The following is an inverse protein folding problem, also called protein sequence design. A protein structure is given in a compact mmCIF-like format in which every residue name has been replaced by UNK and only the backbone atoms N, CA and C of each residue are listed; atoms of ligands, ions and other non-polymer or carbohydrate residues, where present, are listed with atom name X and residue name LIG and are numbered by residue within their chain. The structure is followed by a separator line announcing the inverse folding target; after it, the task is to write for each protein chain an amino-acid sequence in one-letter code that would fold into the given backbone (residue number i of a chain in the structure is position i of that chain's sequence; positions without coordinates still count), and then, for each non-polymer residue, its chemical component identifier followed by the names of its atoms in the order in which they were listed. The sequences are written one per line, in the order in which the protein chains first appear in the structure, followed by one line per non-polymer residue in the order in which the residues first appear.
data_IF_601709806020
#
_entry.id   IF_601709806020
#
_cell.length_a   1.000
_cell.length_b   1.000
_cell.length_c   1.000
_cell.angle_alpha   90.00
_cell.angle_beta   90.00
_cell.angle_gamma   90.00
#
_symmetry.space_group_name_H-M   'P 1'
#
loop_
_entity.id
_entity.type
_entity.pdbx_description
1 polymer ?
#
# COMPACT_ATOMS: atom_id res chain seq x y z
N UNK A 1 -13.10 -2.71 65.16
CA UNK A 1 -13.86 -2.61 63.84
C UNK A 1 -12.86 -1.72 62.80
N UNK A 2 -11.90 -2.57 62.23
CA UNK A 2 -10.76 -1.62 61.51
C UNK A 2 -10.84 -3.14 60.41
N UNK A 3 -11.66 -3.50 59.89
CA UNK A 3 -11.47 -4.76 58.77
C UNK A 3 -12.37 -4.47 57.84
N UNK A 4 -13.33 -3.87 57.66
CA UNK A 4 -13.89 -3.65 56.29
C UNK A 4 -14.38 -2.41 55.37
N UNK A 5 -12.91 -1.56 55.65
CA UNK A 5 -12.70 -0.59 54.75
C UNK A 5 -12.21 -0.70 53.54
N UNK A 6 -10.99 -1.59 53.29
CA UNK A 6 -9.86 -2.02 51.64
C UNK A 6 -11.17 -3.25 51.25
N UNK A 7 -12.39 -3.54 50.93
CA UNK A 7 -12.89 -4.41 50.57
C UNK A 7 -13.71 -3.70 49.70
N UNK A 8 -14.28 -2.64 49.57
CA UNK A 8 -14.95 -1.50 48.75
C UNK A 8 -14.26 -0.93 47.74
N UNK A 9 -12.69 -0.36 47.78
CA UNK A 9 -12.04 0.23 47.23
C UNK A 9 -11.58 -0.96 45.82
N UNK A 10 -11.41 -2.28 46.49
CA UNK A 10 -10.58 -2.95 45.30
C UNK A 10 -11.63 -3.99 44.64
N UNK A 11 -12.82 -3.20 44.65
CA UNK A 11 -14.36 -3.59 43.67
C UNK A 11 -14.46 -2.33 42.91
N UNK A 12 -14.28 -1.14 43.02
CA UNK A 12 -14.43 -0.44 41.85
C UNK A 12 -13.12 0.18 41.55
N UNK A 13 -12.27 -0.41 41.15
CA UNK A 13 -10.95 -0.83 40.24
C UNK A 13 -12.12 -1.71 39.13
N UNK A 14 -12.98 -2.74 38.88
CA UNK A 14 -13.08 -3.03 37.94
C UNK A 14 -14.10 -2.54 37.30
N UNK A 15 -14.46 -1.80 37.67
CA UNK A 15 -15.59 -0.55 36.77
C UNK A 15 -15.12 0.08 35.90
N UNK A 16 -14.09 -0.47 35.41
CA UNK A 16 -13.36 0.79 34.12
C UNK A 16 -14.09 0.67 32.87
N UNK A 17 -15.17 1.70 32.97
CA UNK A 17 -16.31 1.40 32.27
C UNK A 17 -15.10 1.08 30.40
N UNK A 18 -15.54 0.24 29.89
CA UNK A 18 -15.45 -0.48 29.08
C UNK A 18 -16.32 0.46 27.82
N UNK A 19 -15.49 1.98 27.18
CA UNK A 19 -16.13 2.41 26.08
C UNK A 19 -16.67 1.34 24.78
N UNK A 20 -17.93 1.25 24.93
CA UNK A 20 -18.26 0.65 23.74
C UNK A 20 -17.74 1.02 21.88
N UNK A 21 -17.59 0.44 21.49
CA UNK A 21 -16.68 0.60 20.65
C UNK A 21 -18.24 0.79 19.45
N UNK A 22 -18.26 2.00 18.72
CA UNK A 22 -19.27 2.03 17.07
C UNK A 22 -18.94 1.25 16.29
N UNK A 23 -19.92 0.84 15.37
CA UNK A 23 -20.22 0.16 14.67
C UNK A 23 -18.68 0.02 13.49
N UNK A 24 -18.35 1.77 13.52
CA UNK A 24 -17.31 1.98 12.64
C UNK A 24 -15.73 1.70 13.10
N UNK A 25 -15.79 1.76 14.22
CA UNK A 25 -14.80 1.27 15.42
C UNK A 25 -14.20 -0.12 15.49
N UNK A 26 -15.53 -1.06 15.47
CA UNK A 26 -15.65 -2.39 15.46
C UNK A 26 -15.04 -2.74 14.22
N UNK A 27 -15.51 -2.58 12.97
CA UNK A 27 -14.96 -2.55 11.24
C UNK A 27 -13.89 -2.59 11.58
N UNK A 28 -13.11 -1.35 11.96
CA UNK A 28 -11.76 -1.02 11.25
C UNK A 28 -10.76 -1.88 12.63
N UNK A 29 -11.41 -2.03 13.47
CA UNK A 29 -10.73 -3.05 14.62
C UNK A 29 -10.72 -4.68 13.79
N UNK A 30 -11.93 -4.63 13.05
CA UNK A 30 -12.18 -6.28 12.46
C UNK A 30 -10.66 -6.53 11.25
N UNK A 31 -10.71 -5.11 10.69
CA UNK A 31 -9.75 -4.81 9.32
C UNK A 31 -8.40 -4.83 9.64
N UNK A 32 -8.00 -4.88 11.21
CA UNK A 32 -6.63 -4.20 11.14
C UNK A 32 -6.07 -6.04 11.58
N UNK A 33 -6.97 -6.79 12.35
CA UNK A 33 -6.91 -7.77 13.37
C UNK A 33 -7.04 -9.31 12.07
N UNK A 34 -7.15 -8.90 11.00
CA UNK A 34 -7.50 -10.07 10.03
C UNK A 34 -6.87 -9.49 8.53
N UNK A 35 -5.50 -9.07 8.42
CA UNK A 35 -4.49 -9.16 7.70
C UNK A 35 -4.23 -10.47 7.03
N UNK A 36 -4.43 -10.73 5.75
CA UNK A 36 -4.19 -12.32 5.01
C UNK A 36 -2.71 -12.25 4.78
N UNK A 37 -1.92 -12.90 5.02
CA UNK A 37 -0.56 -13.13 4.75
C UNK A 37 -0.90 -15.04 4.61
N UNK A 38 -0.06 -14.75 3.15
CA UNK A 38 -0.21 -16.39 3.15
C UNK A 38 1.37 -16.72 1.95
N UNK A 39 2.43 -17.51 2.59
CA UNK A 39 3.73 -18.02 2.07
C UNK A 39 3.06 -19.07 1.77
N UNK A 40 2.36 -19.47 1.26
CA UNK A 40 1.84 -21.27 1.14
C UNK A 40 2.78 -21.25 -0.75
N UNK A 41 3.81 -22.18 -0.84
CA UNK A 41 4.89 -22.90 -2.23
C UNK A 41 5.75 -21.55 -2.64
N UNK A 42 6.02 -21.99 -3.70
CA UNK A 42 7.17 -21.01 -4.07
C UNK A 42 6.85 -19.87 -4.97
N UNK A 43 7.50 -18.02 -4.78
CA UNK A 43 6.89 -17.40 -4.68
C UNK A 43 6.95 -17.60 -6.60
N UNK A 44 5.79 -16.96 -7.32
CA UNK A 44 5.79 -16.93 -8.82
C UNK A 44 7.00 -16.13 -9.18
N UNK A 45 6.99 -15.60 -10.28
CA UNK A 45 7.98 -14.53 -11.29
C UNK A 45 7.76 -12.95 -10.42
N UNK A 46 6.55 -12.73 -9.84
CA UNK A 46 6.85 -11.69 -9.27
C UNK A 46 5.92 -11.86 -8.14
N UNK A 47 6.90 -10.76 -7.08
CA UNK A 47 6.23 -11.01 -5.50
C UNK A 47 6.66 -10.52 -4.66
N UNK A 48 6.03 -9.62 -3.71
CA UNK A 48 6.66 -9.21 -2.76
C UNK A 48 6.72 -10.03 -1.62
N UNK A 49 7.65 -10.09 -0.18
CA UNK A 49 7.93 -11.18 0.37
C UNK A 49 9.41 -10.13 1.56
N UNK A 50 8.96 -10.55 2.82
CA UNK A 50 9.65 -9.89 3.98
C UNK A 50 9.32 -10.34 5.45
N UNK A 51 9.29 -9.96 6.04
CA UNK A 51 9.02 -10.26 7.77
C UNK A 51 8.45 -8.93 7.81
N UNK A 52 7.39 -8.75 8.94
CA UNK A 52 6.16 -8.16 10.12
C UNK A 52 6.46 -8.31 11.22
N UNK A 53 7.39 -7.78 12.22
CA UNK A 53 7.03 -7.82 13.85
C UNK A 53 7.29 -9.68 13.83
N UNK A 54 8.31 -10.18 13.18
CA UNK A 54 9.29 -11.53 13.14
C UNK A 54 8.39 -12.38 12.52
N UNK A 55 7.19 -12.42 11.96
CA UNK A 55 5.66 -13.23 10.52
C UNK A 55 6.44 -13.02 9.07
N UNK A 56 6.41 -14.07 8.92
CA UNK A 56 7.03 -14.10 7.40
C UNK A 56 5.30 -13.47 6.62
N UNK A 57 5.74 -12.35 5.64
CA UNK A 57 5.16 -11.68 4.93
C UNK A 57 5.42 -12.07 3.22
N UNK A 58 4.17 -12.13 2.33
CA UNK A 58 4.41 -12.45 0.87
C UNK A 58 3.39 -12.48 0.38
N UNK A 59 3.19 -11.83 -1.14
CA UNK A 59 2.25 -11.89 -2.01
C UNK A 59 2.77 -12.25 -3.22
N UNK A 60 2.56 -13.05 -3.97
CA UNK A 60 3.02 -13.47 -5.30
C UNK A 60 2.44 -13.45 -6.50
N UNK A 61 2.49 -13.50 -7.79
CA UNK A 61 1.64 -14.10 -9.17
C UNK A 61 2.72 -14.55 -9.68
N UNK A 62 1.79 -15.17 -10.93
CA UNK A 62 2.62 -16.03 -11.51
C UNK A 62 2.16 -14.81 -13.18
N UNK A 63 2.68 -15.50 -14.31
CA UNK A 63 2.33 -14.50 -15.18
C UNK A 63 0.96 -15.29 -16.17
N UNK A 64 0.77 -16.50 -15.96
CA UNK A 64 -0.14 -17.30 -16.73
C UNK A 64 -1.19 -16.84 -15.69
N UNK A 65 -1.38 -16.38 -14.36
CA UNK A 65 -2.57 -16.10 -13.80
C UNK A 65 -2.84 -14.84 -13.77
N UNK A 66 -2.08 -13.55 -14.41
CA UNK A 66 -2.85 -12.30 -14.19
C UNK A 66 -3.80 -12.10 -15.11
N UNK A 67 -4.09 -12.56 -15.62
CA UNK A 67 -5.77 -12.69 -16.59
C UNK A 67 -7.26 -13.45 -16.19
N UNK A 68 -6.85 -13.71 -14.79
CA UNK A 68 -8.21 -14.27 -14.53
C UNK A 68 -8.92 -13.53 -13.53
N UNK A 69 -9.89 -13.14 -13.69
CA UNK A 69 -11.17 -12.17 -12.98
C UNK A 69 -10.90 -12.95 -11.34
N UNK A 70 -9.89 -13.07 -10.04
CA UNK A 70 -10.25 -13.49 -9.54
C UNK A 70 -8.99 -14.25 -8.61
N UNK A 71 -7.64 -13.79 -9.51
CA UNK A 71 -6.11 -13.41 -9.37
C UNK A 71 -5.36 -12.30 -8.85
N UNK A 72 -4.38 -12.37 -8.14
CA UNK A 72 -3.70 -11.32 -7.94
C UNK A 72 -3.38 -10.52 -8.74
N UNK A 73 -2.89 -9.24 -9.65
CA UNK A 73 -2.47 -8.99 -10.94
C UNK A 73 -1.49 -7.82 -10.42
N UNK A 74 -0.23 -7.60 -11.06
CA UNK A 74 0.66 -6.63 -10.92
C UNK A 74 -0.02 -5.18 -12.25
N UNK A 75 0.15 -3.83 -11.33
CA UNK A 75 -0.12 -3.05 -12.03
C UNK A 75 0.92 -1.68 -12.35
N UNK A 76 1.85 -1.36 -13.32
CA UNK A 76 3.28 -0.83 -13.59
C UNK A 76 2.80 0.40 -14.45
N UNK A 77 2.99 1.45 -14.06
CA UNK A 77 2.67 2.58 -15.09
C UNK A 77 2.49 3.87 -14.34
N UNK A 78 2.39 4.70 -15.22
CA UNK A 78 1.98 6.29 -14.94
C UNK A 78 1.07 6.88 -14.41
N UNK A 79 0.83 7.23 -13.04
CA UNK A 79 -0.68 8.01 -12.71
C UNK A 79 -0.55 9.51 -12.49
N UNK A 80 -1.38 9.94 -12.53
CA UNK A 80 -1.49 11.37 -12.63
C UNK A 80 -2.36 11.87 -11.88
N UNK A 81 -2.14 12.94 -10.92
CA UNK A 81 -3.19 13.50 -10.30
C UNK A 81 -4.05 14.39 -11.34
N UNK A 82 -5.25 14.60 -10.74
CA UNK A 82 -6.21 16.12 -12.00
C UNK A 82 -5.95 15.12 -13.33
N UNK A 83 -6.97 14.54 -13.80
CA UNK A 83 -7.34 13.96 -15.14
C UNK A 83 -7.81 14.71 -16.05
N UNK A 84 -6.91 15.01 -17.00
CA UNK A 84 -7.32 15.51 -18.32
C UNK A 84 -6.05 14.98 -19.28
N UNK A 85 -6.49 13.68 -19.92
CA UNK A 85 -5.29 13.01 -20.92
C UNK A 85 -5.78 13.75 -22.03
N UNK A 86 -4.66 14.21 -22.84
CA UNK A 86 -5.05 14.81 -23.89
C UNK A 86 -3.61 14.22 -24.81
N UNK A 87 -3.87 14.09 -26.23
CA UNK A 87 -2.88 13.68 -26.89
C UNK A 87 -2.32 14.71 -27.59
N UNK A 88 -2.56 16.02 -26.87
CA UNK A 88 -2.28 17.44 -27.52
C UNK A 88 -2.28 18.30 -25.95
N UNK A 89 -0.88 18.50 -25.30
CA UNK A 89 -0.99 19.39 -23.77
C UNK A 89 -1.61 20.76 -24.18
N UNK A 90 -2.68 20.94 -24.27
CA UNK A 90 -3.46 22.42 -23.81
C UNK A 90 -2.86 22.54 -22.58
N UNK A 91 -1.37 23.36 -22.33
CA UNK A 91 -1.31 24.67 -21.50
C UNK A 91 -2.17 25.45 -21.12
N UNK A 92 -3.20 25.10 -19.99
CA UNK A 92 -4.00 26.23 -19.30
C UNK A 92 -3.17 26.71 -18.59
N UNK A 93 -3.15 28.12 -18.99
CA UNK A 93 -2.16 29.21 -18.10
C UNK A 93 -3.45 29.02 -16.51
N UNK A 94 -2.80 28.61 -15.52
CA UNK A 94 -3.47 28.54 -14.20
C UNK A 94 -3.88 27.07 -13.43
N UNK A 95 -3.96 25.74 -14.44
CA UNK A 95 -3.83 24.55 -13.97
C UNK A 95 -2.77 24.75 -12.81
N UNK A 96 -3.60 23.96 -11.55
CA UNK A 96 -2.89 23.65 -10.75
C UNK A 96 -1.37 21.88 -11.30
N UNK A 97 -0.15 22.76 -10.60
CA UNK A 97 0.53 21.46 -11.10
C UNK A 97 0.21 20.02 -10.69
N UNK A 98 0.14 19.66 -12.36
CA UNK A 98 0.04 18.14 -12.35
C UNK A 98 1.07 17.54 -11.60
N UNK A 99 0.35 16.25 -10.74
CA UNK A 99 1.34 15.47 -9.92
C UNK A 99 1.82 13.79 -10.46
N UNK A 100 2.93 13.82 -11.65
CA UNK A 100 3.09 12.44 -11.97
C UNK A 100 3.81 11.92 -11.21
N UNK A 101 3.72 10.39 -11.40
CA UNK A 101 4.90 9.62 -11.17
C UNK A 101 4.17 8.00 -11.41
N UNK A 102 5.65 7.37 -11.69
CA UNK A 102 5.36 6.02 -11.79
C UNK A 102 5.23 5.20 -10.21
N UNK A 103 3.72 3.99 -10.99
CA UNK A 103 3.94 3.08 -9.53
C UNK A 103 4.11 2.11 -9.90
N UNK A 104 4.38 0.86 -8.82
CA UNK A 104 4.76 -0.66 -9.27
C UNK A 104 3.53 -1.11 -7.91
N UNK A 105 3.14 -1.54 -8.30
CA UNK A 105 1.98 -2.32 -7.48
C UNK A 105 1.45 -4.15 -7.11
N UNK A 106 1.30 -4.44 -6.95
CA UNK A 106 0.98 -5.88 -6.92
C UNK A 106 -0.68 -5.47 -5.82
N UNK A 107 -1.68 -6.19 -6.48
CA UNK A 107 -3.24 -5.59 -5.92
C UNK A 107 -3.71 -7.09 -6.10
N UNK A 108 -4.24 -7.47 -4.87
CA UNK A 108 -5.38 -8.19 -4.68
C UNK A 108 -6.15 -8.63 -5.92
N UNK A 109 -6.82 -9.50 -5.87
CA UNK A 109 -7.68 -10.21 -6.36
C UNK A 109 -9.05 -8.98 -6.06
N UNK A 110 -9.77 -8.87 -6.95
CA UNK A 110 -10.83 -7.85 -6.59
C UNK A 110 -12.12 -8.87 -7.18
N UNK A 111 -13.56 -8.85 -6.39
CA UNK A 111 -14.64 -9.74 -6.77
C UNK A 111 -15.62 -8.95 -7.52
N UNK A 112 -15.09 -7.74 -7.95
CA UNK A 112 -15.90 -6.55 -9.22
C UNK A 112 -15.19 -5.94 -9.93
N UNK A 113 -14.45 -5.47 -11.02
CA UNK A 113 -14.32 -4.62 -12.08
C UNK A 113 -15.46 -3.75 -12.19
N UNK A 114 -16.73 -3.98 -11.99
CA UNK A 114 -17.61 -3.11 -12.20
C UNK A 114 -17.83 -1.11 -11.12
N UNK A 115 -16.40 -0.96 -10.62
CA UNK A 115 -16.26 0.31 -9.81
C UNK A 115 -16.36 0.31 -8.51
N UNK A 116 -17.29 -1.00 -7.81
CA UNK A 116 -17.22 -1.11 -6.33
C UNK A 116 -16.30 -2.12 -5.66
N UNK A 117 -15.42 -2.59 -6.37
CA UNK A 117 -13.69 -2.84 -5.89
C UNK A 117 -14.04 -3.29 -4.32
N UNK A 118 -14.63 -4.40 -4.34
CA UNK A 118 -13.86 -5.13 -2.98
C UNK A 118 -12.98 -5.94 -3.47
N UNK A 119 -11.79 -5.68 -2.85
CA UNK A 119 -10.65 -6.83 -2.72
C UNK A 119 -11.17 -8.03 -1.87
N UNK A 120 -10.62 -9.01 -2.22
CA UNK A 120 -11.13 -9.97 -1.30
C UNK A 120 -10.64 -9.82 -0.04
N UNK A 121 -11.46 -9.65 1.25
CA UNK A 121 -11.37 -9.23 2.25
C UNK A 121 -9.96 -9.68 2.65
N UNK A 122 -9.54 -8.70 3.16
CA UNK A 122 -8.18 -8.42 4.19
C UNK A 122 -6.87 -8.95 3.49
N UNK A 123 -6.69 -9.01 1.75
CA UNK A 123 -5.69 -9.72 1.03
C UNK A 123 -4.73 -7.92 0.69
N UNK A 124 -3.66 -8.18 0.92
CA UNK A 124 -2.57 -6.48 0.67
C UNK A 124 -2.43 -6.23 -0.28
N UNK A 125 -2.44 -5.28 -1.00
CA UNK A 125 -2.05 -4.25 -2.13
C UNK A 125 -0.78 -3.77 -1.46
N UNK A 126 0.56 -4.16 -2.58
CA UNK A 126 1.89 -3.36 -2.22
C UNK A 126 2.21 -2.56 -3.01
N UNK A 127 2.12 -1.37 -2.86
CA UNK A 127 2.61 -0.38 -4.06
C UNK A 127 4.01 0.92 -3.65
N UNK A 128 4.67 0.67 -4.65
CA UNK A 128 6.00 1.20 -4.26
C UNK A 128 5.73 2.66 -5.44
N UNK A 129 5.68 3.72 -5.25
CA UNK A 129 5.72 4.94 -6.16
C UNK A 129 6.77 5.89 -6.00
N UNK A 130 7.62 6.73 -7.58
CA UNK A 130 8.47 7.46 -7.47
C UNK A 130 8.10 8.76 -7.16
N UNK A 131 9.24 9.21 -6.40
CA UNK A 131 8.47 11.07 -6.46
C UNK A 131 8.27 11.72 -7.47
N UNK A 132 7.32 12.30 -6.90
CA UNK A 132 6.66 13.22 -7.98
C UNK A 132 7.05 13.94 -9.02
N UNK A 133 6.75 13.96 -10.11
CA UNK A 133 7.39 15.19 -10.74
C UNK A 133 5.65 16.18 -11.10
N UNK A 134 6.23 17.26 -10.53
CA UNK A 134 5.51 18.84 -10.23
C UNK A 134 5.56 19.31 -11.54
N UNK A 135 5.06 18.67 -12.47
CA UNK A 135 5.25 19.82 -13.56
C UNK A 135 3.24 20.07 -14.23
N UNK A 136 3.26 21.10 -15.38
CA UNK A 136 2.16 21.10 -15.74
C UNK A 136 2.27 20.02 -17.25
N UNK A 137 3.26 18.88 -17.80
CA UNK A 137 3.52 18.20 -19.08
C UNK A 137 3.54 16.71 -18.29
N UNK A 138 2.89 15.99 -18.85
CA UNK A 138 2.84 14.53 -18.94
C UNK A 138 3.82 13.78 -19.93
N UNK A 139 5.28 13.27 -19.15
CA UNK A 139 6.20 13.24 -20.16
C UNK A 139 5.49 11.30 -20.59
N UNK A 140 6.33 11.35 -21.49
CA UNK A 140 6.36 9.20 -21.77
C UNK A 140 6.68 8.66 -20.22
N UNK A 141 6.39 7.44 -20.06
CA UNK A 141 6.49 6.25 -19.42
C UNK A 141 7.82 6.12 -19.25
N UNK A 142 8.93 6.05 -20.54
CA UNK A 142 10.18 5.84 -20.10
C UNK A 142 10.57 7.00 -19.76
N UNK A 143 10.91 8.20 -19.61
CA UNK A 143 11.22 9.44 -19.33
C UNK A 143 11.28 9.11 -17.59
N UNK A 144 10.02 9.04 -17.04
CA UNK A 144 9.85 8.98 -15.52
C UNK A 144 10.64 7.52 -15.22
N UNK A 145 10.62 6.31 -16.11
CA UNK A 145 11.39 5.54 -15.56
C UNK A 145 13.30 5.39 -15.83
N UNK A 146 13.86 6.28 -16.61
CA UNK A 146 14.81 6.91 -16.76
C UNK A 146 15.63 7.47 -15.66
N UNK A 147 14.65 8.26 -15.01
CA UNK A 147 14.90 9.91 -14.02
C UNK A 147 15.34 8.96 -12.60
N UNK A 148 14.37 8.04 -13.20
CA UNK A 148 14.06 7.46 -11.06
C UNK A 148 14.52 6.02 -10.77
N UNK A 149 14.65 5.19 -11.65
CA UNK A 149 14.96 3.60 -12.13
C UNK A 149 16.44 3.36 -12.13
N UNK A 150 17.00 2.94 -10.67
CA UNK A 150 18.73 3.09 -11.24
C UNK A 150 18.96 1.87 -10.15
N UNK A 151 19.92 1.00 -10.19
CA UNK A 151 20.95 0.26 -9.18
C UNK A 151 21.46 1.18 -7.91
N UNK A 152 21.32 0.98 -6.79
CA UNK A 152 21.42 1.54 -5.82
C UNK A 152 20.48 1.67 -4.86
N UNK A 153 21.46 2.91 -3.76
CA UNK A 153 20.52 3.75 -2.79
C UNK A 153 19.39 4.55 -3.51
N UNK A 154 18.14 4.16 -2.74
CA UNK A 154 16.79 5.34 -3.50
C UNK A 154 16.69 6.13 -1.55
N UNK A 155 15.86 7.39 -1.72
CA UNK A 155 15.25 8.14 -1.00
C UNK A 155 14.06 7.54 -1.11
N UNK A 156 13.69 6.39 0.64
CA UNK A 156 12.43 6.70 1.04
C UNK A 156 12.12 7.80 1.48
N UNK A 157 10.65 8.21 1.34
CA UNK A 157 9.66 9.17 1.87
C UNK A 157 9.95 9.36 3.12
N UNK A 158 9.92 10.44 4.15
CA UNK A 158 9.83 10.64 5.43
C UNK A 158 9.34 12.23 4.82
N UNK A 159 7.52 12.14 5.87
CA UNK A 159 6.76 13.20 5.93
C UNK A 159 7.04 13.96 7.29
N UNK A 160 7.88 13.32 8.49
CA UNK A 160 8.61 13.60 9.60
C UNK A 160 9.47 14.96 9.39
N UNK A 161 10.15 15.04 8.32
CA UNK A 161 10.67 15.93 8.00
C UNK A 161 10.42 17.36 7.74
N UNK A 162 10.64 18.52 8.43
CA UNK A 162 10.13 19.76 7.98
C UNK A 162 10.34 20.19 6.29
N UNK A 163 9.37 20.27 5.82
CA UNK A 163 9.28 20.92 4.05
C UNK A 163 9.50 19.29 3.14
N UNK A 164 8.99 18.59 3.59
CA UNK A 164 8.96 16.59 3.05
C UNK A 164 7.64 17.31 2.01
N UNK A 165 7.87 16.91 0.93
CA UNK A 165 6.99 16.75 -0.14
C UNK A 165 6.47 15.75 -1.01
N UNK A 166 5.77 15.33 -1.67
CA UNK A 166 5.51 14.35 -2.21
C UNK A 166 6.56 14.33 -3.49
N UNK A 167 7.56 15.09 -3.93
CA UNK A 167 8.71 14.93 -4.64
C UNK A 167 9.88 14.72 -3.70
N UNK A 168 9.95 14.88 -2.43
CA UNK A 168 11.09 14.38 -1.65
C UNK A 168 11.68 12.78 -2.03
N UNK A 169 10.99 11.59 -2.01
CA UNK A 169 11.47 10.29 -2.25
C UNK A 169 10.17 9.79 -2.82
N UNK A 170 10.87 8.35 -2.62
CA UNK A 170 9.87 6.62 -3.35
C UNK A 170 8.81 7.12 -1.84
N UNK A 171 7.64 6.75 -2.35
CA UNK A 171 6.24 6.21 -1.49
C UNK A 171 6.10 4.59 -1.62
N UNK A 172 6.39 4.13 -0.41
CA UNK A 172 5.61 2.48 0.12
C UNK A 172 4.62 2.48 0.75
N UNK A 173 3.88 1.44 0.34
CA UNK A 173 2.80 1.29 1.15
C UNK A 173 2.36 -0.20 0.64
N UNK A 174 1.83 -0.59 2.08
CA UNK A 174 1.09 -1.78 2.21
C UNK A 174 -0.44 -1.67 2.54
N UNK A 175 -1.23 -1.93 1.49
CA UNK A 175 -2.73 -1.28 1.89
C UNK A 175 -3.48 -3.03 1.97
N UNK A 176 -4.82 -2.82 2.72
CA UNK A 176 -5.80 -3.95 2.53
C UNK A 176 -6.79 -3.00 3.15
N UNK A 177 -8.29 -4.16 2.65
CA UNK A 177 -9.53 -3.11 2.71
C UNK A 177 -10.15 -4.64 3.61
N UNK A 178 -11.67 -4.29 4.02
CA UNK A 178 -12.90 -5.08 4.17
C UNK A 178 -14.03 -4.20 4.22
N UNK A 179 -14.89 -5.20 4.37
CA UNK A 179 -16.66 -4.70 3.83
C UNK A 179 -16.62 -4.11 5.66
N UNK A 180 -17.31 -3.35 5.93
CA UNK A 180 -17.65 -3.00 7.20
C UNK A 180 -18.91 -3.81 8.00
N UNK A 181 -18.46 -4.14 8.91
CA UNK A 181 -19.65 -4.45 9.52
C UNK A 181 -21.22 -4.44 9.27
N UNK A 182 -22.13 -5.41 9.35
CA UNK A 182 -22.29 -7.38 9.74
C UNK A 182 -21.43 -7.72 8.59
N UNK A 183 -20.61 -7.30 7.45
CA UNK A 183 -19.98 -7.71 6.69
C UNK A 183 -20.37 -7.78 5.00
N UNK A 184 -19.63 -8.59 4.18
CA UNK A 184 -19.64 -8.99 2.78
C UNK A 184 -21.10 -9.16 2.27
N UNK A 185 -21.28 -10.45 3.14
CA UNK A 185 -22.73 -11.06 2.66
C UNK A 185 -23.94 -10.27 3.08
N UNK A 186 -24.37 -9.60 4.33
CA UNK A 186 -24.94 -9.19 4.48
C UNK A 186 -25.30 -7.73 3.61
N UNK A 187 -24.44 -6.60 3.13
CA UNK A 187 -24.23 -6.40 2.23
C UNK A 187 -24.39 -6.41 0.49
N UNK A 188 -24.03 -7.45 0.38
CA UNK A 188 -24.55 -8.22 -0.99
C UNK A 188 -26.03 -8.62 -1.29
N UNK A 189 -26.38 -9.43 -0.12
CA UNK A 189 -27.84 -9.20 -0.27
C UNK A 189 -28.87 -7.81 -0.20
N UNK A 190 -28.58 -7.11 0.70
CA UNK A 190 -29.30 -5.71 1.19
C UNK A 190 -28.95 -4.58 0.01
N UNK A 191 -27.41 -4.48 -0.49
CA UNK A 191 -27.16 -3.32 -1.27
C UNK A 191 -25.88 -3.69 -2.33
N UNK A 192 -26.00 -5.20 -3.09
CA UNK A 192 -25.48 -5.47 -3.67
C UNK A 192 -24.17 -4.36 -5.06
N UNK A 193 -25.25 -3.05 -4.94
CA UNK A 193 -24.24 -2.25 -6.14
C UNK A 193 -23.26 -1.23 -5.01
N UNK A 194 -23.20 -1.03 -3.57
CA UNK A 194 -22.47 -0.48 -2.70
C UNK A 194 -22.41 -1.08 -1.71
N UNK A 195 -21.22 -1.91 -1.38
CA UNK A 195 -20.96 -2.62 -0.38
C UNK A 195 -19.94 -1.38 0.35
N UNK A 196 -20.33 -1.02 1.52
CA UNK A 196 -19.61 -0.14 2.42
C UNK A 196 -18.06 -0.82 2.82
N UNK A 197 -16.87 -0.35 2.84
CA UNK A 197 -15.56 -0.80 3.26
C UNK A 197 -14.82 0.07 4.12
N UNK A 198 -13.63 -0.17 4.77
CA UNK A 198 -13.11 0.35 5.40
C UNK A 198 -11.41 -0.04 4.97
N UNK A 199 -11.05 0.64 4.65
CA UNK A 199 -9.31 0.73 4.07
C UNK A 199 -8.10 1.08 5.53
N UNK A 200 -7.21 0.33 5.30
CA UNK A 200 -6.12 0.16 6.58
C UNK A 200 -4.87 0.39 5.82
N UNK A 201 -3.82 1.13 6.17
CA UNK A 201 -2.76 1.24 5.12
C UNK A 201 -1.55 1.18 5.94
N UNK A 202 -0.36 0.57 5.96
CA UNK A 202 0.64 0.92 6.31
C UNK A 202 1.98 1.43 5.74
N UNK A 203 2.84 2.39 6.32
CA UNK A 203 3.89 2.81 5.65
C UNK A 203 4.66 3.65 6.63
N UNK A 204 6.01 3.75 5.48
CA UNK A 204 7.16 4.57 6.31
C UNK A 204 7.01 6.20 6.40
N UNK A 205 5.87 6.79 5.59
CA UNK A 205 6.14 7.94 5.39
C UNK A 205 5.91 8.90 6.85
N UNK A 206 5.62 8.25 7.97
CA UNK A 206 5.47 9.17 9.30
C UNK A 206 6.32 8.44 10.49
N UNK A 207 6.94 9.03 11.39
CA UNK A 207 8.08 8.18 12.16
C UNK A 207 8.91 8.48 11.56
N UNK A 208 10.27 8.58 12.50
CA UNK A 208 12.12 9.29 12.31
C UNK A 208 12.19 7.11 11.46
N UNK A 209 13.00 7.72 10.32
CA UNK A 209 13.53 6.46 9.75
C UNK A 209 15.17 6.29 9.35
N UNK A 210 15.55 5.50 10.95
CA UNK A 210 16.83 6.12 10.91
C UNK A 210 17.93 4.57 10.95
N UNK A 211 17.30 3.69 10.32
CA UNK A 211 18.02 2.72 9.57
C UNK A 211 17.29 2.43 8.70
N UNK A 212 16.75 3.12 7.62
CA UNK A 212 15.85 2.74 6.29
C UNK A 212 16.77 1.90 5.05
N UNK A 213 16.57 0.86 4.82
CA UNK A 213 17.06 0.47 3.25
C UNK A 213 15.77 0.45 2.34
N UNK A 214 15.92 1.60 1.34
CA UNK A 214 15.41 1.59 0.25
C UNK A 214 16.14 1.26 -1.17
N UNK A 215 16.30 0.42 -1.75
CA UNK A 215 17.32 0.22 -2.95
C UNK A 215 17.07 -0.19 -4.15
N UNK A 216 17.58 -0.33 -5.31
CA UNK A 216 17.34 -1.50 -6.39
C UNK A 216 18.94 -2.02 -6.44
N UNK A 217 18.36 -3.52 -5.73
CA UNK A 217 19.61 -4.30 -6.33
C UNK A 217 19.90 -5.34 -7.02
N UNK A 218 18.87 -4.82 -8.25
CA UNK A 218 19.14 -5.91 -9.64
C UNK A 218 18.02 -5.11 -10.62
N UNK A 219 19.03 -4.88 -11.83
CA UNK A 219 18.17 -3.98 -12.94
C UNK A 219 18.71 -4.87 -14.16
N UNK A 220 17.85 -5.98 -14.56
CA UNK A 220 18.20 -6.49 -15.44
C UNK A 220 17.60 -6.08 -16.41
N UNK A 221 18.40 -5.95 -17.59
CA UNK A 221 17.00 -5.14 -18.91
C UNK A 221 17.56 -6.18 -20.23
N UNK A 222 16.46 -6.78 -20.62
CA UNK A 222 16.43 -7.79 -22.05
C UNK A 222 15.39 -6.48 -23.01
N UNK A 223 15.65 -7.71 -24.43
CA UNK A 223 14.83 -6.27 -25.20
C UNK A 223 14.42 -7.63 -26.28
N UNK A 224 13.27 -7.29 -26.66
CA UNK A 224 12.84 -7.71 -28.16
C UNK A 224 12.37 -6.60 -29.47
N UNK A 225 12.42 -6.93 -30.89
CA UNK A 225 12.58 -5.54 -31.76
C UNK A 225 11.31 -4.65 -31.08
N UNK A 226 11.85 -3.83 -30.56
CA UNK A 226 10.38 -2.22 -30.87
C UNK A 226 10.04 -2.34 -29.31
N UNK A 227 10.54 -3.04 -28.24
CA UNK A 227 10.23 -3.23 -26.58
C UNK A 227 11.68 -3.43 -25.81
N UNK A 228 11.72 -2.82 -24.84
CA UNK A 228 12.81 -3.41 -23.39
C UNK A 228 11.55 -3.92 -22.17
N UNK A 229 12.25 -4.94 -22.06
CA UNK A 229 11.79 -5.39 -20.45
C UNK A 229 12.84 -5.45 -19.60
N UNK A 230 12.13 -4.74 -18.40
CA UNK A 230 13.75 -4.25 -17.21
C UNK A 230 12.78 -5.41 -16.28
N UNK A 231 13.01 -6.36 -15.27
CA UNK A 231 13.43 -6.52 -14.32
C UNK A 231 14.26 -6.40 -13.08
N UNK A 232 12.92 -5.71 -12.30
CA UNK A 232 13.26 -5.18 -11.04
C UNK A 232 13.56 -5.61 -9.59
N UNK A 233 14.56 -5.46 -8.73
CA UNK A 233 14.43 -6.09 -7.66
C UNK A 233 14.88 -4.82 -6.39
N UNK A 234 13.43 -4.44 -5.75
CA UNK A 234 13.57 -3.51 -4.57
C UNK A 234 14.09 -4.46 -3.44
N UNK A 235 14.95 -4.15 -2.75
CA UNK A 235 15.14 -4.48 -1.34
C UNK A 235 14.40 -3.36 -0.55
N UNK A 236 13.80 -3.41 1.06
CA UNK A 236 12.85 -2.47 1.68
C UNK A 236 13.02 -3.08 3.44
N UNK A 237 13.95 -2.14 3.37
CA UNK A 237 13.44 -2.17 5.43
C UNK A 237 13.47 -0.95 5.77
N UNK A 238 12.13 -1.04 6.79
CA UNK A 238 11.49 0.38 7.20
C UNK A 238 10.55 0.31 8.24
N UNK A 239 10.52 0.78 9.24
CA UNK A 239 9.63 0.94 10.45
C UNK A 239 7.91 1.42 9.47
N UNK A 240 7.35 0.21 10.29
CA UNK A 240 6.22 1.20 9.44
C UNK A 240 4.82 0.87 10.31
N UNK A 241 4.13 2.57 9.85
CA UNK A 241 3.24 3.14 10.73
C UNK A 241 1.57 3.04 9.80
N UNK A 242 0.54 3.15 10.85
CA UNK A 242 -0.80 3.07 10.21
C UNK A 242 -1.24 4.24 9.38
N UNK A 243 -1.37 4.63 8.28
CA UNK A 243 -1.78 5.33 7.36
C UNK A 243 -3.43 6.03 7.64
N UNK A 244 -3.39 6.10 9.09
CA UNK A 244 -4.98 6.59 8.79
C UNK A 244 -4.67 8.10 9.53
N UNK A 245 -5.38 9.30 9.38
CA UNK A 245 -5.93 10.42 10.18
C UNK A 245 -6.21 10.26 11.28
N UNK A 246 -6.99 9.00 11.81
CA UNK A 246 -7.61 8.67 13.17
C UNK A 246 -7.22 7.79 13.93
N UNK A 247 -5.76 7.16 13.21
CA UNK A 247 -4.93 6.61 14.00
C UNK A 247 -3.45 7.25 14.23
N UNK A 248 -3.57 8.45 14.00
CA UNK A 248 -2.52 9.15 14.82
C UNK A 248 -1.15 8.46 14.43
N UNK A 249 -0.58 8.21 13.27
CA UNK A 249 0.33 7.87 12.71
C UNK A 249 1.09 6.28 14.26
N UNK A 250 0.55 5.13 14.33
CA UNK A 250 1.01 4.82 15.43
C UNK A 250 2.11 4.15 14.78
N UNK A 251 3.53 3.36 15.49
CA UNK A 251 4.07 2.06 14.95
C UNK A 251 3.11 1.29 15.18
N UNK A 252 3.43 0.13 14.01
CA UNK A 252 3.09 -0.88 13.43
C UNK A 252 3.86 -2.14 14.33
N UNK A 253 4.90 -1.86 13.33
CA UNK A 253 6.39 -2.80 13.39
C UNK A 253 7.30 -2.10 12.21
N UNK A 254 8.18 -3.25 12.08
CA UNK A 254 9.74 -3.06 11.01
C UNK A 254 9.23 -3.95 10.56
N UNK A 255 9.43 -4.21 8.85
CA UNK A 255 9.94 -4.54 7.89
C UNK A 255 11.28 -5.26 7.57
N UNK A 256 10.88 -6.02 7.77
CA UNK A 256 12.72 -6.53 7.77
C UNK A 256 12.73 -7.66 6.48
N UNK A 257 13.90 -7.58 5.70
CA UNK A 257 13.95 -8.90 4.60
C UNK A 257 13.18 -8.25 3.50
N UNK A 258 12.70 -6.92 3.05
CA UNK A 258 11.63 -6.57 2.23
C UNK A 258 12.27 -6.41 0.65
N UNK A 259 11.90 -7.92 -0.24
CA UNK A 259 11.75 -7.94 -1.43
C UNK A 259 10.98 -7.72 -2.36
N UNK A 260 10.65 -6.98 -3.04
CA UNK A 260 9.90 -6.43 -4.38
C UNK A 260 10.77 -6.72 -5.20
N UNK A 261 9.76 -7.79 -6.37
CA UNK A 261 10.26 -8.13 -7.86
C UNK A 261 9.56 -7.68 -8.58
N UNK A 262 9.70 -7.25 -9.57
CA UNK A 262 8.43 -6.61 -10.34
C UNK A 262 9.45 -6.75 -12.33
N UNK A 263 8.41 -6.70 -12.89
CA UNK A 263 8.92 -6.27 -14.36
C UNK A 263 8.06 -5.06 -15.34
N UNK A 264 8.37 -4.71 -16.29
CA UNK A 264 8.15 -3.23 -16.60
C UNK A 264 8.68 -3.32 -18.10
N UNK A 265 7.28 -3.59 -19.14
CA UNK A 265 7.62 -3.63 -20.71
C UNK A 265 7.45 -2.60 -20.54
N UNK A 266 8.15 -1.70 -22.01
CA UNK A 266 8.31 -0.31 -22.22
C UNK A 266 8.33 -0.61 -23.70
N UNK A 267 8.02 0.09 -24.67
CA UNK A 267 8.30 0.38 -25.91
C UNK A 267 9.68 1.04 -26.29
#
# INVERSE_FOLDING_TARGET
MKRIFIFCSMCFLFFACKKELTLDEKSVKRCKENMEFTCTGPLGDFYFSGKINGEDFCVSADMETLWDSGKPWISNGIWTGTTTPTSDPTLSPGATPFASYYAFSFNPPTDNFNGTGLSKEFAPRIEIQTPYILDSIVYPDIEYFKRFIKEGDLVLRSDDTKGATRASGFNFTIGWGCAMLPGYDYYKETRPLAIPQVGIGLTPLTGKQDNAVFRISELTISGVPGYRVYDITFEIECDLYYASANNGHRYYGRLEDGIFKTQVVMP
#
